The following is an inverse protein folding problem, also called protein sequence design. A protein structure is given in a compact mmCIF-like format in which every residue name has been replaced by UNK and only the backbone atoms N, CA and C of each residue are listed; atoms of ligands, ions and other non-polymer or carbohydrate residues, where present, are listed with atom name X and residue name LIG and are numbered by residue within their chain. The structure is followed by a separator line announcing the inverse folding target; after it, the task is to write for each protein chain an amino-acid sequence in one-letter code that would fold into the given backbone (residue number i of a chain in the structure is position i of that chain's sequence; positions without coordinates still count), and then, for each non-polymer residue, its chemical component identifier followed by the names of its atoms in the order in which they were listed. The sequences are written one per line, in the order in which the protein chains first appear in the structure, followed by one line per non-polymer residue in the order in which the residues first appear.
data_IF_885676701379
#
_entry.id   IF_885676701379
#
_cell.length_a   1.000
_cell.length_b   1.000
_cell.length_c   1.000
_cell.angle_alpha   90.00
_cell.angle_beta   90.00
_cell.angle_gamma   90.00
#
_symmetry.space_group_name_H-M   'P 1'
#
loop_
_entity.id
_entity.type
_entity.pdbx_description
1 polymer ?
#
# COMPACT_ATOMS: atom_id res chain seq x y z
N UNK A 1 17.82 -7.94 2.05
CA UNK A 1 17.51 -9.25 1.22
C UNK A 1 17.25 -8.97 -0.37
N UNK A 2 17.04 -9.97 -1.15
CA UNK A 2 16.75 -10.12 -2.48
C UNK A 2 16.01 -10.77 -3.05
N UNK A 3 15.62 -10.74 -4.19
CA UNK A 3 14.65 -11.19 -4.79
C UNK A 3 15.08 -11.70 -6.58
N UNK A 4 14.98 -12.72 -6.95
CA UNK A 4 15.09 -13.82 -8.31
C UNK A 4 14.04 -13.79 -8.98
N UNK A 5 13.50 -13.96 -10.19
CA UNK A 5 12.87 -14.84 -11.05
C UNK A 5 13.63 -15.24 -12.22
N UNK A 6 13.89 -16.76 -11.75
CA UNK A 6 15.22 -17.32 -13.08
C UNK A 6 16.48 -16.65 -12.73
N UNK A 7 16.69 -16.14 -14.01
CA UNK A 7 17.92 -15.24 -14.21
C UNK A 7 17.60 -14.26 -14.00
N UNK A 8 16.54 -13.19 -13.76
CA UNK A 8 16.33 -11.86 -13.76
C UNK A 8 16.30 -11.77 -12.08
N UNK A 9 17.31 -10.46 -11.54
CA UNK A 9 17.26 -10.26 -10.25
C UNK A 9 16.45 -8.70 -10.12
N UNK A 10 14.80 -9.26 -9.46
CA UNK A 10 14.15 -8.03 -9.62
C UNK A 10 14.44 -7.12 -8.15
N UNK A 11 15.02 -7.66 -6.91
CA UNK A 11 15.62 -6.79 -5.94
C UNK A 11 16.78 -7.25 -5.70
N UNK A 12 17.66 -6.42 -5.48
CA UNK A 12 19.38 -6.18 -5.52
C UNK A 12 19.78 -5.80 -3.73
N UNK A 13 20.29 -7.01 -3.12
CA UNK A 13 20.49 -6.74 -1.97
C UNK A 13 19.72 -5.22 -1.13
N UNK A 14 18.45 -5.15 -1.24
CA UNK A 14 17.73 -3.95 -0.58
C UNK A 14 18.50 -4.38 0.68
N UNK A 15 18.30 -2.97 1.52
CA UNK A 15 18.28 -2.49 3.20
C UNK A 15 17.24 -1.60 2.93
N UNK A 16 16.20 -1.63 3.83
CA UNK A 16 15.92 -0.75 4.12
C UNK A 16 14.73 -0.72 5.30
N UNK A 17 14.63 0.26 6.10
CA UNK A 17 13.80 0.36 7.20
C UNK A 17 12.82 0.90 7.27
N UNK A 18 11.38 0.69 7.71
CA UNK A 18 10.24 2.09 7.61
C UNK A 18 9.96 1.63 9.36
N UNK A 19 9.22 3.26 9.69
CA UNK A 19 8.99 3.61 10.90
C UNK A 19 7.69 3.99 11.18
N UNK A 20 7.08 3.66 12.10
CA UNK A 20 5.58 3.78 12.35
C UNK A 20 5.49 5.69 12.23
N UNK A 21 4.06 6.05 11.73
CA UNK A 21 3.63 7.37 11.61
C UNK A 21 4.09 8.18 10.37
N UNK A 22 5.42 6.77 9.58
CA UNK A 22 5.62 7.84 8.45
C UNK A 22 4.87 7.48 7.38
N UNK A 23 4.41 8.29 5.80
CA UNK A 23 4.12 7.44 4.57
C UNK A 23 5.92 7.37 3.89
N UNK A 24 5.95 6.38 3.30
CA UNK A 24 7.06 5.93 2.44
C UNK A 24 6.20 6.31 1.43
N UNK A 25 7.20 7.07 0.42
CA UNK A 25 6.80 6.81 -1.07
C UNK A 25 7.65 5.85 -1.90
N UNK A 26 7.34 5.09 -2.57
CA UNK A 26 8.42 4.02 -3.43
C UNK A 26 8.46 4.59 -4.50
N UNK A 27 9.48 5.23 -5.73
CA UNK A 27 9.30 5.68 -6.57
C UNK A 27 10.02 5.04 -7.87
N UNK A 28 10.13 4.68 -9.23
CA UNK A 28 10.94 4.04 -9.45
C UNK A 28 10.47 3.65 -11.25
N UNK A 29 10.54 3.63 -12.58
CA UNK A 29 10.19 3.33 -13.53
C UNK A 29 9.50 1.47 -13.76
N UNK A 30 8.44 1.32 -14.75
CA UNK A 30 8.09 0.03 -14.83
C UNK A 30 8.97 -1.11 -14.84
N UNK A 31 8.93 -2.14 -14.05
CA UNK A 31 10.01 -3.24 -14.02
C UNK A 31 11.02 -2.83 -12.90
N UNK A 32 10.96 -2.08 -12.06
CA UNK A 32 12.15 -1.46 -11.40
C UNK A 32 12.38 -2.34 -10.44
N UNK A 33 11.03 -3.15 -9.85
CA UNK A 33 10.55 -4.03 -8.56
C UNK A 33 10.11 -3.84 -7.58
N UNK A 34 9.26 -2.54 -7.90
CA UNK A 34 8.16 -1.93 -6.50
C UNK A 34 7.00 -2.73 -6.13
N UNK A 35 6.43 -3.59 -7.16
CA UNK A 35 5.28 -4.72 -6.68
C UNK A 35 6.21 -6.00 -6.44
N UNK A 36 7.23 -6.17 -6.67
CA UNK A 36 7.63 -7.28 -6.29
C UNK A 36 8.13 -7.19 -4.12
N UNK A 37 8.61 -5.66 -4.16
CA UNK A 37 9.27 -4.87 -2.76
C UNK A 37 8.12 -5.55 -2.25
N UNK A 38 6.87 -4.79 -2.92
CA UNK A 38 5.52 -5.12 -1.72
C UNK A 38 5.03 -6.13 -1.74
N UNK A 39 5.36 -7.24 -2.65
CA UNK A 39 4.94 -8.63 -2.29
C UNK A 39 6.12 -9.42 -1.90
N UNK A 40 7.11 -8.72 -1.31
CA UNK A 40 7.58 -9.23 -0.04
C UNK A 40 7.42 -8.82 1.00
N UNK A 41 6.99 -7.84 0.97
CA UNK A 41 6.33 -7.12 2.41
C UNK A 41 5.42 -7.51 2.95
N UNK A 42 4.91 -7.94 1.86
CA UNK A 42 3.43 -8.11 2.18
C UNK A 42 3.15 -9.94 2.73
N UNK A 43 4.52 -10.67 2.53
CA UNK A 43 4.39 -12.12 2.88
C UNK A 43 3.58 -12.62 1.65
N UNK A 44 3.50 -12.32 0.75
CA UNK A 44 2.96 -12.83 -0.42
C UNK A 44 3.91 -13.56 -1.26
N UNK A 45 5.08 -13.30 -1.27
CA UNK A 45 6.55 -13.80 -1.57
C UNK A 45 7.21 -14.12 -0.49
N UNK A 46 8.28 -15.25 -0.60
CA UNK A 46 9.51 -15.07 0.26
C UNK A 46 10.69 -14.39 -0.41
N UNK A 47 11.64 -13.66 -0.14
CA UNK A 47 12.81 -13.28 -0.37
C UNK A 47 13.81 -14.51 -1.06
N UNK A 48 14.44 -14.60 -1.58
CA UNK A 48 15.15 -15.52 -2.48
C UNK A 48 16.36 -15.57 -1.55
N UNK A 49 16.73 -14.39 -0.86
CA UNK A 49 17.92 -14.14 0.61
C UNK A 49 18.04 -13.07 0.80
N UNK A 50 18.33 -13.41 1.83
CA UNK A 50 18.06 -12.59 3.22
C UNK A 50 16.94 -12.64 3.97
N UNK A 51 16.55 -11.52 4.71
CA UNK A 51 15.28 -11.52 5.79
C UNK A 51 14.71 -10.31 5.77
N UNK A 52 13.15 -10.50 6.18
CA UNK A 52 12.32 -9.27 6.56
C UNK A 52 11.91 -9.68 7.85
N UNK A 53 11.93 -7.91 8.93
CA UNK A 53 11.77 -8.63 9.98
C UNK A 53 10.76 -7.07 10.37
N UNK A 54 9.87 -7.50 11.24
CA UNK A 54 8.41 -7.20 11.33
C UNK A 54 8.75 -6.73 13.27
N UNK A 55 9.15 -5.77 13.45
CA UNK A 55 8.70 -5.90 15.19
C UNK A 55 10.22 -6.14 15.48
N UNK A 56 11.23 -6.50 14.66
CA UNK A 56 12.71 -7.32 15.57
C UNK A 56 12.40 -9.01 15.07
N UNK A 57 11.18 -9.41 14.74
CA UNK A 57 10.75 -10.75 14.38
C UNK A 57 10.67 -11.19 13.14
N UNK A 58 10.78 -12.73 12.48
CA UNK A 58 10.53 -12.70 10.87
C UNK A 58 9.39 -13.49 10.87
N UNK A 59 9.20 -13.39 9.81
CA UNK A 59 7.39 -13.33 8.94
C UNK A 59 7.39 -14.69 9.37
N UNK A 60 8.11 -16.11 9.44
CA UNK A 60 8.16 -17.70 10.01
C UNK A 60 7.98 -17.67 11.87
N UNK A 61 8.64 -16.84 12.65
CA UNK A 61 8.38 -15.94 13.76
C UNK A 61 6.55 -16.24 14.20
N UNK A 62 6.04 -14.99 13.83
CA UNK A 62 4.83 -14.57 13.86
C UNK A 62 3.75 -15.17 12.92
N UNK A 63 4.37 -15.81 11.86
CA UNK A 63 3.26 -16.86 11.29
C UNK A 63 1.83 -16.55 10.94
N UNK A 64 -0.02 -16.66 10.91
CA UNK A 64 -0.55 -15.76 10.45
C UNK A 64 -1.04 -15.02 11.07
N UNK A 65 -0.86 -14.76 12.39
CA UNK A 65 -0.31 -13.60 13.03
C UNK A 65 -0.44 -12.20 12.63
N UNK A 66 0.69 -12.16 11.56
CA UNK A 66 1.28 -11.39 11.08
C UNK A 66 0.57 -10.55 9.86
N UNK A 67 -0.07 -11.72 8.77
CA UNK A 67 -0.92 -11.43 7.82
C UNK A 67 -2.41 -10.25 8.45
N UNK A 68 -2.67 -10.84 10.04
CA UNK A 68 -3.82 -9.78 10.57
C UNK A 68 -3.45 -8.52 10.50
N UNK A 69 -1.97 -8.07 10.44
CA UNK A 69 -1.52 -7.10 11.25
C UNK A 69 -1.37 -5.87 9.25
N UNK A 70 -1.08 -6.40 8.51
CA UNK A 70 -1.11 -5.99 7.11
C UNK A 70 -2.18 -5.69 6.07
N UNK A 71 -2.44 -4.34 5.71
CA UNK A 71 -3.56 -3.96 4.72
C UNK A 71 -2.83 -3.89 3.27
N UNK A 72 -3.69 -4.47 2.35
CA UNK A 72 -2.73 -4.63 1.19
C UNK A 72 -3.89 -4.14 0.40
N UNK A 73 -3.67 -3.30 -0.69
CA UNK A 73 -4.10 -2.61 -1.40
C UNK A 73 -3.19 -2.69 -3.34
N UNK A 74 -3.09 -3.68 -3.69
CA UNK A 74 -2.83 -4.47 -4.93
C UNK A 74 -3.36 -3.82 -6.37
N UNK A 75 -2.45 -4.07 -7.57
CA UNK A 75 -3.00 -3.89 -8.69
C UNK A 75 -4.86 -4.47 -8.72
N UNK A 76 -4.74 -6.03 -8.69
CA UNK A 76 -5.95 -6.78 -8.29
C UNK A 76 -6.45 -6.20 -7.09
N UNK A 77 -8.11 -5.55 -7.36
CA UNK A 77 -8.62 -4.93 -6.07
C UNK A 77 -9.04 -5.98 -4.99
N UNK A 78 -8.73 -7.38 -5.35
CA UNK A 78 -9.43 -8.44 -4.81
C UNK A 78 -11.18 -8.23 -4.14
N UNK A 79 -11.92 -8.03 -5.09
CA UNK A 79 -13.57 -7.38 -4.95
C UNK A 79 -13.76 -8.16 -5.87
N UNK A 80 -15.24 -8.84 -5.00
CA UNK A 80 -16.26 -10.22 -5.44
C UNK A 80 -17.41 -8.92 -6.87
N UNK A 81 -17.55 -8.66 -7.12
CA UNK A 81 -18.10 -8.09 -8.27
C UNK A 81 -19.39 -8.77 -8.00
N UNK A 82 -20.33 -9.88 -8.02
CA UNK A 82 -21.82 -9.90 -7.51
C UNK A 82 -21.84 -10.13 -6.69
N UNK A 83 -20.97 -9.47 -5.59
CA UNK A 83 -21.66 -9.11 -3.99
C UNK A 83 -21.66 -7.44 -4.31
N UNK A 84 -22.49 -6.89 -2.98
CA UNK A 84 -22.46 -5.44 -3.04
C UNK A 84 -21.22 -4.85 -2.34
N UNK A 85 -21.37 -3.80 -1.98
CA UNK A 85 -19.94 -3.12 -1.61
C UNK A 85 -20.37 -3.48 0.07
N UNK A 86 -21.22 -3.87 1.00
CA UNK A 86 -21.40 -3.90 2.16
C UNK A 86 -20.81 -5.15 2.27
N UNK A 87 -21.43 -6.35 1.32
CA UNK A 87 -20.76 -7.69 1.90
C UNK A 87 -19.40 -7.87 1.01
N UNK A 88 -18.97 -7.18 0.22
CA UNK A 88 -17.76 -7.22 0.51
C UNK A 88 -16.90 -7.04 1.81
N UNK A 89 -17.09 -6.11 2.30
CA UNK A 89 -16.53 -5.60 3.24
C UNK A 89 -16.60 -6.79 4.15
N UNK A 90 -17.92 -7.33 4.77
CA UNK A 90 -19.04 -8.03 5.42
C UNK A 90 -17.66 -9.61 5.78
N UNK A 91 -17.80 -10.12 4.21
CA UNK A 91 -16.89 -11.22 3.94
C UNK A 91 -15.18 -11.12 4.38
N UNK A 92 -14.78 -9.92 4.16
CA UNK A 92 -13.23 -9.55 4.54
C UNK A 92 -13.09 -9.35 5.93
N UNK A 93 -14.44 -8.78 6.89
CA UNK A 93 -14.35 -8.36 7.89
C UNK A 93 -14.66 -9.90 8.57
N UNK A 94 -15.19 -11.06 8.59
CA UNK A 94 -15.53 -12.19 9.02
C UNK A 94 -14.08 -12.97 8.82
N UNK A 95 -13.29 -12.71 7.67
CA UNK A 95 -12.03 -13.78 7.38
C UNK A 95 -11.14 -13.46 8.17
N UNK A 96 -10.85 -11.93 8.96
CA UNK A 96 -10.25 -11.83 10.12
C UNK A 96 -10.70 -11.72 11.47
N UNK A 97 -11.86 -12.73 11.60
CA UNK A 97 -12.60 -12.61 12.77
C UNK A 97 -12.81 -11.32 13.22
N UNK A 98 -13.21 -10.34 12.89
CA UNK A 98 -13.44 -8.95 13.55
C UNK A 98 -15.01 -8.80 13.80
N UNK A 99 -14.68 -8.19 15.90
CA UNK A 99 -15.52 -7.71 16.34
C UNK A 99 -16.13 -7.13 15.99
N UNK A 100 -17.46 -6.13 16.41
CA UNK A 100 -17.89 -5.02 15.53
C UNK A 100 -18.38 -5.03 14.39
N UNK A 101 -18.62 -5.81 13.49
CA UNK A 101 -18.31 -6.01 12.17
C UNK A 101 -19.36 -5.04 11.50
N UNK A 102 -20.40 -5.07 12.01
CA UNK A 102 -21.63 -3.82 11.34
C UNK A 102 -21.06 -2.26 11.69
N UNK A 103 -20.46 -1.96 13.08
CA UNK A 103 -20.00 -0.64 12.92
C UNK A 103 -18.79 -0.48 12.05
N UNK A 104 -18.16 -1.58 11.80
CA UNK A 104 -16.74 -1.35 11.54
C UNK A 104 -16.75 -1.13 9.86
N UNK A 105 -17.82 -2.08 9.01
CA UNK A 105 -18.50 -1.73 7.59
C UNK A 105 -19.06 -0.37 7.61
N UNK A 106 -20.05 0.45 8.78
CA UNK A 106 -20.53 1.52 8.56
C UNK A 106 -19.88 2.57 8.78
N UNK A 107 -18.24 2.24 9.45
CA UNK A 107 -17.23 3.66 9.11
C UNK A 107 -16.63 3.06 8.09
N UNK A 108 -16.53 2.54 7.64
CA UNK A 108 -15.52 1.53 6.43
C UNK A 108 -16.56 2.65 5.03
N UNK A 109 -17.61 2.15 4.58
CA UNK A 109 -18.30 2.92 3.62
C UNK A 109 -18.79 4.26 4.10
N UNK A 110 -18.84 5.24 5.14
CA UNK A 110 -18.56 6.21 5.45
C UNK A 110 -16.83 7.11 4.91
N UNK A 111 -16.07 6.38 5.39
CA UNK A 111 -14.47 6.62 4.67
C UNK A 111 -14.62 6.56 3.27
N UNK A 112 -15.54 5.89 2.80
CA UNK A 112 -15.63 5.79 1.43
C UNK A 112 -16.16 6.40 0.39
N UNK A 113 -17.05 7.34 0.88
CA UNK A 113 -18.62 7.95 0.77
C UNK A 113 -19.11 7.16 -0.08
N UNK A 114 -19.45 5.86 0.69
CA UNK A 114 -20.31 4.17 -0.52
C UNK A 114 -21.61 4.02 0.41
N UNK A 115 -22.16 5.19 1.49
CA UNK A 115 -23.25 4.84 2.26
C UNK A 115 -24.41 4.87 1.25
N UNK A 116 -24.58 5.75 0.30
CA UNK A 116 -25.98 5.52 -0.21
C UNK A 116 -25.78 4.40 -1.42
N UNK A 117 -24.55 3.71 -1.60
CA UNK A 117 -24.22 2.60 -2.75
C UNK A 117 -23.83 1.23 -1.56
N UNK A 118 -24.03 1.23 -0.57
CA UNK A 118 -24.20 0.45 0.35
C UNK A 118 -24.14 -0.90 -0.31
N UNK A 119 -25.72 -1.24 -0.76
CA UNK A 119 -26.16 -2.11 -1.09
C UNK A 119 -26.38 -2.36 -2.54
N UNK A 120 -25.46 -1.70 -3.34
CA UNK A 120 -24.91 -1.58 -4.90
C UNK A 120 -24.32 -3.02 -4.97
N UNK A 121 -24.09 -3.57 -6.03
CA UNK A 121 -23.32 -4.43 -6.39
C UNK A 121 -22.10 -3.98 -7.01
N UNK A 122 -20.53 -4.46 -6.46
CA UNK A 122 -19.53 -3.91 -6.89
C UNK A 122 -19.29 -4.08 -8.55
N UNK A 123 -19.79 -5.01 -9.31
CA UNK A 123 -19.64 -4.96 -10.77
C UNK A 123 -20.36 -3.72 -11.43
N UNK A 124 -21.06 -2.94 -11.18
CA UNK A 124 -21.86 -1.55 -11.51
C UNK A 124 -21.13 -0.22 -10.58
N UNK A 125 -19.63 -0.25 -10.12
CA UNK A 125 -19.60 0.15 -9.87
C UNK A 125 -18.16 0.97 -11.07
N UNK A 126 -17.77 2.15 -10.79
CA UNK A 126 -17.14 3.32 -11.68
C UNK A 126 -15.55 2.47 -11.05
N UNK A 127 -14.35 2.37 -11.90
CA UNK A 127 -13.12 2.51 -11.39
C UNK A 127 -12.89 3.09 -10.29
N UNK A 128 -13.26 4.27 -10.10
CA UNK A 128 -13.22 5.24 -8.47
C UNK A 128 -13.63 4.85 -7.28
N UNK A 129 -15.00 4.05 -7.34
CA UNK A 129 -15.83 3.65 -6.26
C UNK A 129 -15.23 2.35 -6.25
N UNK A 130 -14.69 1.35 -7.24
CA UNK A 130 -13.68 0.04 -7.06
C UNK A 130 -12.67 0.72 -5.51
N UNK A 131 -11.93 1.29 -6.31
CA UNK A 131 -10.62 2.12 -5.90
C UNK A 131 -10.72 2.14 -4.01
N UNK A 132 -11.83 3.27 -4.07
CA UNK A 132 -12.40 3.71 -2.60
C UNK A 132 -12.70 2.33 -1.54
N UNK A 133 -13.25 1.58 -2.24
CA UNK A 133 -13.86 0.20 -1.43
C UNK A 133 -12.93 -0.32 -1.10
N UNK A 134 -11.83 -1.10 -2.39
CA UNK A 134 -10.37 -1.94 -1.93
C UNK A 134 -9.82 -1.06 -1.34
N UNK A 135 -9.74 -0.30 -1.05
CA UNK A 135 -9.18 1.09 0.18
C UNK A 135 -9.79 0.22 1.45
N UNK A 136 -10.86 0.56 1.33
CA UNK A 136 -11.03 0.12 2.94
C UNK A 136 -11.33 -1.23 2.93
N UNK A 137 -11.69 -2.28 2.29
CA UNK A 137 -11.21 -3.62 2.54
C UNK A 137 -9.86 -3.49 2.79
N UNK A 138 -8.84 -3.20 2.81
CA UNK A 138 -7.54 -3.51 2.81
C UNK A 138 -7.40 -3.37 4.26
N UNK A 139 -8.19 -2.04 4.79
CA UNK A 139 -8.23 -1.28 6.58
C UNK A 139 -8.89 -1.88 7.04
N UNK A 140 -9.88 -2.77 6.84
CA UNK A 140 -10.85 -2.80 7.83
C UNK A 140 -10.81 -3.85 8.54
N UNK A 141 -9.70 -3.91 9.01
CA UNK A 141 -8.88 -4.92 10.15
C UNK A 141 -7.78 -4.35 11.08
N UNK A 142 -7.60 -2.87 10.20
CA UNK A 142 -6.93 -1.80 11.07
C UNK A 142 -5.18 -2.03 11.05
N UNK A 143 -4.54 -2.62 10.14
CA UNK A 143 -3.37 -3.15 10.02
C UNK A 143 -2.36 -2.36 10.69
N UNK A 144 -1.21 -2.80 11.12
CA UNK A 144 -0.36 -1.98 11.50
C UNK A 144 0.83 -1.60 9.99
N UNK A 145 1.08 -1.77 9.01
CA UNK A 145 1.69 -2.17 7.86
C UNK A 145 0.62 -1.78 6.82
N UNK A 146 0.88 -0.55 5.95
CA UNK A 146 -0.04 -0.52 4.79
C UNK A 146 0.81 -0.52 3.49
N UNK A 147 0.20 -1.40 2.78
CA UNK A 147 1.15 -1.67 1.27
C UNK A 147 0.06 -1.73 0.52
N UNK A 148 0.52 0.06 -0.45
CA UNK A 148 -0.54 0.37 -1.73
C UNK A 148 0.44 0.40 -2.81
N UNK A 149 0.27 -0.25 -3.77
CA UNK A 149 0.04 -0.13 -5.36
C UNK A 149 -0.88 0.62 -6.15
N UNK A 150 0.12 1.83 -6.46
CA UNK A 150 -0.83 2.76 -7.60
C UNK A 150 -2.27 3.41 -6.91
N UNK A 151 -2.07 3.67 -5.59
CA UNK A 151 -3.57 3.54 -5.09
C UNK A 151 -4.05 4.94 -5.58
N UNK A 152 -3.74 6.13 -5.84
CA UNK A 152 -4.31 7.16 -6.82
C UNK A 152 -4.74 7.13 -8.20
N UNK A 153 -4.64 5.92 -8.77
CA UNK A 153 -5.12 5.33 -9.94
C UNK A 153 -6.47 5.45 -10.53
N UNK A 154 -7.08 6.20 -11.19
CA UNK A 154 -8.40 6.54 -11.27
C UNK A 154 -9.64 7.60 -10.27
N UNK A 155 -8.68 7.76 -9.51
CA UNK A 155 -9.26 8.56 -8.88
C UNK A 155 -9.53 10.10 -9.36
N UNK A 156 -10.42 10.87 -8.94
CA UNK A 156 -10.07 12.58 -9.19
C UNK A 156 -9.57 13.24 -7.80
N UNK A 157 -9.78 14.40 -7.92
CA UNK A 157 -9.03 15.50 -7.25
C UNK A 157 -9.74 15.04 -5.67
N UNK A 158 -10.99 14.97 -5.57
CA UNK A 158 -11.40 15.11 -4.16
C UNK A 158 -11.22 13.86 -3.79
N UNK A 159 -11.07 12.87 -4.51
CA UNK A 159 -11.08 11.06 -3.80
C UNK A 159 -9.80 11.19 -3.80
N UNK A 160 -8.80 11.61 -4.28
CA UNK A 160 -7.24 11.58 -4.18
C UNK A 160 -6.70 12.37 -2.50
N UNK A 161 -7.81 13.48 -2.36
CA UNK A 161 -7.39 14.36 -1.06
C UNK A 161 -7.92 13.55 0.15
N UNK A 162 -9.07 12.93 -0.48
CA UNK A 162 -9.55 12.19 0.75
C UNK A 162 -8.95 10.96 1.32
N UNK A 163 -8.07 10.48 0.05
CA UNK A 163 -7.39 9.42 0.57
C UNK A 163 -6.08 9.86 1.09
N UNK A 164 -5.25 11.19 0.87
CA UNK A 164 -4.34 11.66 1.51
C UNK A 164 -4.94 11.44 2.83
N UNK A 165 -5.77 12.53 3.47
CA UNK A 165 -6.33 12.75 4.79
C UNK A 165 -6.60 11.42 5.75
N UNK A 166 -6.65 10.15 5.19
CA UNK A 166 -7.18 8.51 5.14
C UNK A 166 -5.79 7.89 5.76
N UNK A 167 -4.73 8.39 4.80
CA UNK A 167 -2.93 8.08 5.33
C UNK A 167 -2.72 8.71 6.40
N UNK A 168 -2.99 10.27 6.58
CA UNK A 168 -2.18 10.76 7.38
C UNK A 168 -3.04 9.71 8.55
N UNK A 169 -4.31 10.10 8.81
CA UNK A 169 -5.14 9.39 9.71
C UNK A 169 -4.62 8.29 10.57
N UNK A 170 -3.93 7.36 9.13
CA UNK A 170 -3.51 6.05 9.39
C UNK A 170 -1.94 5.83 10.11
N UNK A 171 -1.31 7.03 9.64
CA UNK A 171 0.00 7.09 10.51
C UNK A 171 -0.35 8.03 11.87
N UNK A 172 -0.60 8.88 11.85
CA UNK A 172 -1.28 9.59 13.37
C UNK A 172 -1.41 8.39 14.44
N UNK A 173 -2.17 7.58 13.99
CA UNK A 173 -2.47 6.08 15.04
C UNK A 173 -1.45 5.24 15.11
N UNK A 174 -0.14 5.50 14.43
CA UNK A 174 0.96 4.81 14.51
C UNK A 174 1.24 3.79 13.58
N UNK A 175 0.71 3.67 12.18
CA UNK A 175 0.77 2.65 11.21
C UNK A 175 1.90 3.08 10.49
N UNK A 176 2.67 2.06 10.10
CA UNK A 176 3.24 2.46 8.67
C UNK A 176 2.74 1.82 7.36
N UNK A 177 3.08 3.25 6.68
CA UNK A 177 2.90 3.17 5.66
C UNK A 177 3.78 3.17 4.17
N UNK A 178 3.67 2.19 3.27
CA UNK A 178 4.19 2.29 1.93
C UNK A 178 3.35 2.61 0.75
N UNK A 179 3.59 3.23 -0.29
CA UNK A 179 3.03 3.46 -1.42
C UNK A 179 3.95 3.52 -2.12
N UNK A 180 3.95 2.37 -3.46
CA UNK A 180 4.03 2.58 -4.47
C UNK A 180 3.43 3.47 -6.01
N UNK A 181 4.07 4.68 -6.35
CA UNK A 181 3.23 5.25 -7.64
C UNK A 181 4.28 5.99 -8.23
N UNK A 182 3.31 5.82 -9.65
CA UNK A 182 4.07 6.96 -10.59
C UNK A 182 3.53 8.11 -10.60
N UNK A 183 2.11 8.63 -10.27
CA UNK A 183 1.57 9.78 -9.65
C UNK A 183 2.37 10.78 -8.75
N UNK A 184 3.45 11.84 -8.92
CA UNK A 184 4.27 12.83 -8.09
C UNK A 184 2.95 13.82 -7.68
N UNK A 185 2.37 14.55 -8.56
CA UNK A 185 1.29 15.04 -8.04
C UNK A 185 0.60 14.71 -7.35
N UNK A 186 -0.46 14.01 -6.92
CA UNK A 186 -1.37 13.50 -5.94
C UNK A 186 -0.37 13.00 -4.58
N UNK A 187 1.06 12.51 -4.46
CA UNK A 187 1.93 12.18 -3.53
C UNK A 187 2.38 13.60 -3.31
N UNK A 188 2.69 14.42 -3.83
CA UNK A 188 3.92 15.87 -2.97
C UNK A 188 3.01 15.96 -1.89
N UNK A 189 3.76 16.31 -0.86
CA UNK A 189 3.00 16.98 0.18
C UNK A 189 2.19 16.04 1.04
N UNK A 190 2.43 14.71 0.84
CA UNK A 190 2.07 13.45 1.67
C UNK A 190 2.91 12.56 2.05
N UNK A 191 3.80 12.39 1.56
CA UNK A 191 5.28 11.61 1.16
C UNK A 191 5.96 12.15 2.02
N UNK A 192 6.64 11.66 3.44
CA UNK A 192 7.50 11.71 4.44
C UNK A 192 8.84 11.63 4.04
N UNK A 193 9.00 10.39 3.38
CA UNK A 193 9.97 9.56 2.93
C UNK A 193 10.11 9.57 1.77
N UNK A 194 10.97 9.58 0.82
CA UNK A 194 11.18 8.78 -0.82
C UNK A 194 11.93 7.35 -0.83
N UNK A 195 11.29 6.76 -1.70
CA UNK A 195 12.52 5.17 -1.99
C UNK A 195 12.73 5.42 -3.26
N UNK A 196 13.61 5.79 -4.45
CA UNK A 196 13.49 5.64 -5.39
C UNK A 196 14.02 3.90 -5.87
N UNK A 197 13.50 3.45 -6.67
CA UNK A 197 13.71 1.65 -7.22
C UNK A 197 14.78 1.97 -8.73
N UNK A 198 15.55 1.12 -8.56
CA UNK A 198 16.09 1.27 -10.18
C UNK A 198 16.98 0.12 -10.28
N UNK A 199 16.70 -0.80 -11.09
CA UNK A 199 17.12 -2.56 -11.69
C UNK A 199 16.81 -3.18 -10.31
N UNK A 200 16.10 -3.14 -9.15
CA UNK A 200 16.30 -3.75 -7.89
C UNK A 200 16.92 -3.57 -7.09
N UNK A 201 17.64 -1.76 -7.31
CA UNK A 201 18.50 -1.30 -6.62
C UNK A 201 17.52 -0.46 -5.87
N UNK A 202 18.07 -0.30 -3.96
CA UNK A 202 17.10 1.17 -3.97
C UNK A 202 17.79 2.00 -3.50
N UNK A 203 17.45 3.40 -3.38
CA UNK A 203 18.34 4.62 -2.61
C UNK A 203 16.90 5.38 -1.98
N UNK A 204 17.46 5.87 -0.98
CA UNK A 204 16.45 6.74 -0.49
C UNK A 204 17.01 8.20 -0.52
N UNK A 205 16.30 9.05 -1.00
CA UNK A 205 16.44 10.58 -0.97
C UNK A 205 15.39 11.31 0.10
N UNK A 206 16.87 12.58 0.17
CA UNK A 206 16.50 13.17 1.50
C UNK A 206 15.45 14.33 0.98
N UNK A 207 14.82 14.69 2.42
CA UNK A 207 14.06 16.43 1.88
C UNK A 207 14.83 17.35 2.08
N UNK A 208 14.75 17.83 0.97
CA UNK A 208 15.57 19.51 0.42
C UNK A 208 14.81 20.63 0.25
N UNK A 209 13.06 20.49 0.26
CA UNK A 209 12.57 21.45 0.02
C UNK A 209 12.26 21.52 -1.38
N UNK A 210 12.52 20.71 -2.18
CA UNK A 210 12.40 20.73 -3.59
C UNK A 210 11.32 19.95 -3.88
N UNK A 211 10.11 19.75 -5.16
CA UNK A 211 9.20 18.86 -5.48
C UNK A 211 9.42 17.65 -5.42
N UNK A 212 8.49 16.57 -4.88
CA UNK A 212 8.61 15.04 -4.87
C UNK A 212 9.48 14.56 -6.50
N UNK A 213 9.24 15.50 -7.37
CA UNK A 213 9.26 15.21 -8.98
C UNK A 213 11.18 15.51 -9.28
N UNK A 214 10.98 17.12 -8.72
CA UNK A 214 12.40 16.91 -8.71
C UNK A 214 13.60 16.64 -8.16
N UNK A 215 13.54 16.40 -6.95
CA UNK A 215 14.19 15.00 -6.14
C UNK A 215 14.06 13.43 -6.77
N UNK A 216 12.84 13.29 -7.12
CA UNK A 216 13.45 12.02 -8.11
C UNK A 216 14.08 11.41 -9.06
N UNK A 217 14.00 13.11 -10.44
CA UNK A 217 14.57 13.16 -10.94
C UNK A 217 15.84 13.13 -10.84
N UNK A 218 16.47 13.99 -10.00
CA UNK A 218 17.82 14.32 -9.65
C UNK A 218 18.50 13.00 -8.80
N UNK A 219 17.82 11.79 -8.22
CA UNK A 219 18.39 10.79 -7.92
C UNK A 219 18.06 9.40 -9.23
N UNK A 220 17.29 9.79 -10.13
CA UNK A 220 17.37 9.16 -11.21
C UNK A 220 18.80 9.36 -11.92
N UNK A 221 19.28 10.40 -12.18
CA UNK A 221 20.15 11.09 -12.88
C UNK A 221 21.63 10.79 -12.02
N UNK A 222 21.58 10.38 -11.00
CA UNK A 222 22.85 9.79 -10.66
C UNK A 222 23.17 8.11 -10.86
N UNK A 223 24.30 8.41 -10.75
CA UNK A 223 25.24 6.62 -10.87
C UNK A 223 24.18 5.49 -9.92
N UNK A 224 23.67 4.69 -10.25
CA UNK A 224 23.32 3.23 -9.14
C UNK A 224 24.18 2.30 -9.15
N UNK A 225 25.61 2.34 -9.24
CA UNK A 225 27.14 1.61 -9.15
C UNK A 225 26.91 0.47 -8.20
#
# INVERSE_FOLDING_TARGET
MSRYYGRRRALARTSLTFRAGEISGLFGPNGAGKSTLLGVLSTLMRPSAGTVQYGGETAESLGDALRGRIGVLGHDLFLYGDLTARENLEFFGRLYGLDDLSGRIARALASARLEDRADDRVSAFSRGLRQRLALERALIHEPRLVLLDEPFTGLDDESAALLGARLRTLTHAGAIVLMASHDFESADGLVDRIICLRNGRVREVAADGASLRDRYRRAMAEDWT
#
